data_IF_432727197573
#
_entry.id   IF_432727197573
#
_cell.length_a   1.000
_cell.length_b   1.000
_cell.length_c   1.000
_cell.angle_alpha   90.00
_cell.angle_beta   90.00
_cell.angle_gamma   90.00
#
_symmetry.space_group_name_H-M   'P 1'
#
loop_
_entity.id
_entity.type
_entity.pdbx_description
1 polymer ?
#
# COMPACT_ATOMS: atom_id res chain seq x y z
N UNK A 1 -3.53 0.12 -2.24
CA UNK A 1 -3.74 0.93 -3.21
C UNK A 1 -2.43 1.16 -4.10
N UNK A 2 -1.74 0.17 -4.61
CA UNK A 2 -0.88 0.25 -6.25
C UNK A 2 0.20 1.12 -5.30
N UNK A 3 0.58 1.43 -4.59
CA UNK A 3 1.31 3.03 -4.24
C UNK A 3 0.76 4.35 -4.33
N UNK A 4 -0.26 4.31 -4.61
CA UNK A 4 -0.74 5.47 -4.80
C UNK A 4 -1.69 6.12 -3.62
N UNK A 5 -1.54 7.55 -3.38
CA UNK A 5 -1.71 8.08 -2.12
C UNK A 5 -3.41 9.27 -2.15
N UNK A 6 -3.85 8.58 -1.50
CA UNK A 6 -5.16 9.73 -1.25
C UNK A 6 -5.52 10.31 -0.14
N UNK A 7 -6.22 11.41 0.14
CA UNK A 7 -6.38 12.05 1.40
C UNK A 7 -8.09 12.35 1.19
N UNK A 8 -8.29 11.47 2.60
CA UNK A 8 -9.61 11.50 2.66
C UNK A 8 -10.44 12.38 3.63
N UNK A 9 -9.67 12.76 4.35
CA UNK A 9 -9.84 14.16 5.18
C UNK A 9 -8.75 14.85 5.70
N UNK A 10 -8.77 16.30 6.00
CA UNK A 10 -8.04 17.46 6.22
C UNK A 10 -8.66 18.58 6.71
N UNK A 11 -8.61 18.32 7.94
CA UNK A 11 -9.58 19.13 9.21
C UNK A 11 -8.46 19.99 9.73
N UNK A 12 -8.43 21.19 10.44
CA UNK A 12 -7.72 21.73 10.76
C UNK A 12 -7.95 21.67 12.60
N UNK A 13 -9.45 21.36 12.71
CA UNK A 13 -9.98 20.79 14.27
C UNK A 13 -9.01 19.51 14.87
N UNK A 14 -9.43 19.77 16.21
CA UNK A 14 -8.89 18.55 16.99
C UNK A 14 -9.79 17.51 16.65
N UNK A 15 -9.84 15.96 15.62
CA UNK A 15 -10.40 14.93 15.11
C UNK A 15 -10.29 13.87 16.22
N UNK A 16 -10.66 13.38 16.13
CA UNK A 16 -11.27 12.25 16.86
C UNK A 16 -10.85 11.07 15.42
N UNK A 17 -9.28 10.63 15.65
CA UNK A 17 -9.05 10.17 14.43
C UNK A 17 -9.91 8.29 14.07
N UNK A 18 -10.14 7.97 15.48
CA UNK A 18 -10.45 6.45 15.72
C UNK A 18 -11.96 6.25 15.26
N UNK A 19 -12.87 7.31 14.57
CA UNK A 19 -14.05 6.82 14.18
C UNK A 19 -14.19 7.30 12.75
N UNK A 20 -13.11 7.50 12.04
CA UNK A 20 -12.30 7.77 10.89
C UNK A 20 -12.94 6.09 10.11
N UNK A 21 -12.49 5.39 10.60
CA UNK A 21 -12.19 3.84 9.80
C UNK A 21 -13.32 3.56 8.81
N UNK A 22 -14.63 3.58 9.66
CA UNK A 22 -15.67 2.55 8.96
C UNK A 22 -16.27 3.70 7.80
N UNK A 23 -16.28 5.19 7.69
CA UNK A 23 -15.95 6.20 6.34
C UNK A 23 -15.15 6.22 5.48
N UNK A 24 -13.83 6.08 5.99
CA UNK A 24 -12.51 5.35 5.12
C UNK A 24 -12.89 4.23 3.77
N UNK A 25 -13.66 2.99 4.91
CA UNK A 25 -13.32 1.79 4.27
C UNK A 25 -15.45 1.76 3.16
N UNK A 26 -16.05 2.99 3.56
CA UNK A 26 -17.26 3.05 2.42
C UNK A 26 -17.12 4.09 1.15
N UNK A 27 -15.84 4.66 1.39
CA UNK A 27 -15.43 5.46 0.44
C UNK A 27 -14.21 4.55 -0.55
N UNK A 28 -13.20 3.96 0.17
CA UNK A 28 -13.20 2.72 -0.51
C UNK A 28 -13.88 2.07 -1.48
N UNK A 29 -14.99 1.34 -0.88
CA UNK A 29 -15.72 0.64 -1.63
C UNK A 29 -16.51 1.52 -2.90
N UNK A 30 -16.74 3.11 -2.13
CA UNK A 30 -17.69 3.90 -3.27
C UNK A 30 -16.53 3.67 -4.64
N UNK A 31 -15.07 4.01 -4.45
CA UNK A 31 -14.69 4.19 -5.27
C UNK A 31 -14.30 2.96 -6.30
N UNK A 32 -13.95 1.64 -5.60
CA UNK A 32 -13.95 0.29 -6.32
C UNK A 32 -14.97 -0.67 -6.27
N UNK A 33 -15.62 -0.59 -5.68
CA UNK A 33 -17.57 -1.31 -6.07
C UNK A 33 -17.22 -2.70 -4.87
N UNK A 34 -15.79 -2.75 -4.19
CA UNK A 34 -15.76 -3.95 -3.28
C UNK A 34 -15.33 -3.11 -2.01
N UNK A 35 -15.46 -4.16 -0.39
CA UNK A 35 -14.60 -3.71 0.23
C UNK A 35 -13.25 -4.45 0.24
N UNK A 36 -12.34 -3.80 1.25
CA UNK A 36 -11.08 -4.32 1.12
C UNK A 36 -10.69 -5.74 1.60
N UNK A 37 -9.57 -6.52 1.06
CA UNK A 37 -9.32 -8.11 1.86
C UNK A 37 -8.68 -7.33 3.37
N UNK A 38 -8.09 -6.52 3.38
CA UNK A 38 -6.93 -5.98 4.11
C UNK A 38 -6.93 -4.55 4.52
N UNK A 39 -7.09 -4.58 5.81
CA UNK A 39 -7.25 -3.17 6.22
C UNK A 39 -5.97 -2.60 6.97
N UNK A 40 -4.86 -1.73 6.70
CA UNK A 40 -3.36 -2.43 7.74
C UNK A 40 -3.69 -0.38 8.34
N UNK A 41 -3.90 -0.35 9.65
CA UNK A 41 -3.82 1.13 10.46
C UNK A 41 -2.81 0.67 11.55
N UNK A 42 -2.99 1.87 11.98
CA UNK A 42 -2.24 2.83 13.53
C UNK A 42 -3.01 1.75 14.86
N UNK A 43 -2.58 1.69 15.57
CA UNK A 43 -3.60 1.15 16.98
C UNK A 43 -4.57 2.17 17.44
N UNK A 44 -4.66 2.96 16.86
CA UNK A 44 -5.39 4.24 17.44
C UNK A 44 -6.63 3.75 16.84
N UNK A 45 -6.52 3.96 15.49
CA UNK A 45 -7.62 3.21 14.50
C UNK A 45 -8.63 2.01 15.00
N UNK A 46 -8.32 1.15 16.31
CA UNK A 46 -8.53 -0.15 16.03
C UNK A 46 -9.37 -0.15 17.63
N UNK A 47 -10.10 0.75 17.48
CA UNK A 47 -11.27 0.46 18.60
C UNK A 47 -12.33 -0.62 18.41
N UNK A 48 -13.10 -0.91 19.54
CA UNK A 48 -13.95 -1.83 20.02
C UNK A 48 -15.28 -2.07 18.75
N UNK A 49 -15.35 -0.73 18.33
CA UNK A 49 -16.85 -0.88 17.29
C UNK A 49 -15.54 -0.92 15.73
N UNK A 50 -14.60 -0.51 16.05
CA UNK A 50 -14.42 -0.67 14.27
C UNK A 50 -13.76 -2.00 13.90
N UNK A 51 -13.55 -2.66 15.23
CA UNK A 51 -13.05 -4.04 15.21
C UNK A 51 -13.90 -5.10 14.86
N UNK A 52 -15.48 -4.99 15.46
CA UNK A 52 -16.84 -5.28 15.46
C UNK A 52 -17.08 -4.58 13.60
N UNK A 53 -16.92 -3.82 13.16
CA UNK A 53 -17.67 -3.49 11.97
C UNK A 53 -17.04 -4.29 10.67
N UNK A 54 -15.55 -4.61 11.22
CA UNK A 54 -14.30 -4.77 10.16
C UNK A 54 -14.70 -6.92 9.79
N UNK A 55 -14.96 -7.28 11.49
CA UNK A 55 -15.29 -8.88 11.80
C UNK A 55 -16.86 -9.22 10.86
N UNK A 56 -18.05 -8.02 11.01
CA UNK A 56 -19.14 -8.46 10.41
C UNK A 56 -18.39 -7.95 8.82
N UNK A 57 -17.72 -7.39 8.18
CA UNK A 57 -17.98 -7.26 6.86
C UNK A 57 -16.79 -8.87 6.62
N UNK A 58 -16.13 -9.15 7.17
CA UNK A 58 -14.69 -10.16 7.06
C UNK A 58 -13.76 -9.50 6.19
N UNK A 59 -13.48 -8.42 7.08
CA UNK A 59 -12.13 -7.81 6.32
C UNK A 59 -11.25 -8.10 7.32
N UNK A 60 -9.99 -8.53 6.71
CA UNK A 60 -8.92 -8.90 8.14
C UNK A 60 -8.26 -7.18 8.37
N UNK A 61 -7.55 -7.29 9.75
CA UNK A 61 -6.79 -6.09 10.10
C UNK A 61 -5.57 -6.52 10.67
N UNK A 62 -4.60 -5.31 10.60
CA UNK A 62 -3.02 -5.98 11.13
C UNK A 62 -3.14 -5.47 12.67
N UNK A 63 -4.16 -4.81 13.35
CA UNK A 63 -4.48 -4.09 14.65
C UNK A 63 -4.11 -5.32 15.59
N UNK A 64 -3.15 -5.23 16.97
CA UNK A 64 -3.07 -6.23 17.75
C UNK A 64 -4.60 -6.28 18.89
N UNK A 65 -4.04 -7.82 18.96
CA UNK A 65 -5.65 -8.76 19.34
C UNK A 65 -6.08 -7.63 21.12
N UNK A 66 -6.64 -7.49 21.31
CA UNK A 66 -7.72 -7.18 22.81
C UNK A 66 -7.54 -7.84 23.88
N UNK A 67 -6.55 -7.33 24.80
CA UNK A 67 -6.56 -8.42 26.11
C UNK A 67 -5.23 -9.17 25.95
N UNK A 68 -5.32 -10.60 27.26
CA UNK A 68 -3.66 -10.58 27.64
C UNK A 68 -3.14 -11.51 26.09
N UNK A 69 -2.10 -11.03 25.87
CA UNK A 69 -1.22 -11.88 24.96
C UNK A 69 -1.90 -13.31 24.92
N UNK A 70 -2.50 -14.54 24.01
CA UNK A 70 -2.59 -15.45 24.83
C UNK A 70 -0.45 -16.52 25.24
N UNK A 71 -0.72 -17.22 26.02
CA UNK A 71 0.53 -17.74 25.93
C UNK A 71 1.16 -18.35 25.32
N UNK A 72 2.27 -18.30 24.43
CA UNK A 72 2.89 -18.40 22.94
C UNK A 72 1.69 -19.58 22.53
N UNK A 73 0.74 -19.15 21.36
CA UNK A 73 0.38 -19.26 20.27
C UNK A 73 1.06 -20.01 19.61
N UNK A 74 1.95 -21.24 18.52
CA UNK A 74 3.04 -21.80 17.56
C UNK A 74 2.36 -21.15 16.60
N UNK A 75 2.30 -19.76 16.29
CA UNK A 75 2.06 -19.03 15.08
C UNK A 75 2.71 -20.00 14.29
N UNK A 76 1.93 -20.69 13.10
CA UNK A 76 3.27 -21.71 12.21
C UNK A 76 3.92 -20.53 10.92
N UNK A 77 4.68 -21.15 10.81
CA UNK A 77 5.90 -20.46 9.70
C UNK A 77 5.30 -19.41 8.51
N UNK A 78 4.10 -20.03 8.13
CA UNK A 78 3.60 -19.29 7.11
C UNK A 78 3.04 -18.51 7.87
N UNK A 79 1.99 -18.31 8.22
CA UNK A 79 1.39 -16.60 9.16
C UNK A 79 2.41 -15.69 9.81
N UNK A 80 3.55 -16.13 10.21
CA UNK A 80 4.71 -15.76 10.32
C UNK A 80 5.59 -15.16 9.40
N UNK A 81 5.33 -15.58 8.30
CA UNK A 81 5.95 -15.30 6.81
C UNK A 81 4.88 -14.08 6.46
N UNK A 82 3.56 -14.43 6.15
CA UNK A 82 2.31 -13.71 5.90
C UNK A 82 2.52 -11.82 7.02
N UNK A 83 2.82 -12.55 8.01
CA UNK A 83 2.59 -11.10 8.76
C UNK A 83 4.05 -10.19 8.84
N UNK A 84 4.99 -10.74 8.10
CA UNK A 84 6.55 -10.27 8.13
C UNK A 84 6.26 -9.61 6.74
N UNK A 85 5.49 -9.76 5.96
CA UNK A 85 4.89 -9.28 3.98
C UNK A 85 4.47 -8.30 4.65
N UNK A 86 2.98 -8.40 5.38
CA UNK A 86 2.30 -7.17 5.55
C UNK A 86 2.85 -6.23 6.35
N UNK A 87 4.32 -6.47 7.63
CA UNK A 87 4.56 -5.24 7.85
C UNK A 87 5.28 -4.68 7.35
N UNK A 88 6.16 -5.17 6.66
CA UNK A 88 7.20 -4.46 5.19
C UNK A 88 6.30 -3.80 4.48
N UNK A 89 5.37 -4.42 4.36
CA UNK A 89 4.57 -3.29 3.06
C UNK A 89 4.03 -2.48 3.61
N UNK A 90 3.92 -2.07 5.26
CA UNK A 90 4.00 -1.19 5.71
C UNK A 90 4.67 0.47 6.21
N UNK A 91 5.39 -0.58 6.31
CA UNK A 91 7.29 0.39 6.65
C UNK A 91 7.55 0.86 5.18
N UNK A 92 7.20 0.35 4.14
CA UNK A 92 7.18 0.77 3.09
C UNK A 92 6.84 2.08 2.29
N UNK A 93 5.17 2.18 2.82
CA UNK A 93 4.56 3.06 2.75
C UNK A 93 5.11 3.81 3.83
N UNK A 94 4.99 3.87 4.82
CA UNK A 94 5.34 4.77 6.21
C UNK A 94 6.33 5.13 5.71
N UNK A 95 7.65 4.84 4.84
CA UNK A 95 9.15 5.37 4.49
C UNK A 95 8.58 6.35 3.31
N UNK A 96 7.97 6.12 2.33
CA UNK A 96 7.00 6.82 1.32
C UNK A 96 6.88 8.11 1.97
N UNK A 97 6.21 7.69 3.04
CA UNK A 97 5.43 8.68 3.64
C UNK A 97 6.54 10.13 4.00
N UNK A 98 7.77 9.59 4.88
CA UNK A 98 8.79 9.92 5.36
C UNK A 98 9.25 10.32 4.67
N UNK A 99 9.48 10.23 3.32
CA UNK A 99 10.15 10.67 2.01
C UNK A 99 9.67 11.92 1.53
N UNK A 100 8.09 12.06 1.46
CA UNK A 100 7.48 13.01 1.10
C UNK A 100 7.48 14.01 2.28
N UNK A 101 7.66 13.54 3.20
CA UNK A 101 7.69 14.47 4.52
C UNK A 101 9.08 15.62 4.98
N UNK A 102 10.41 15.17 4.71
CA UNK A 102 11.68 15.28 4.29
C UNK A 102 11.93 15.93 3.04
N UNK A 103 11.51 15.07 1.81
CA UNK A 103 11.59 15.66 0.62
C UNK A 103 11.40 17.03 -0.61
N UNK A 104 9.77 16.71 0.22
CA UNK A 104 9.01 17.94 0.03
C UNK A 104 8.62 18.88 0.46
N UNK A 105 9.10 19.06 1.82
CA UNK A 105 9.57 20.03 2.73
C UNK A 105 8.07 20.05 3.37
N UNK A 106 7.41 18.53 3.37
CA UNK A 106 6.07 18.79 4.32
C UNK A 106 5.98 19.70 5.36
N UNK A 107 6.98 19.18 6.59
CA UNK A 107 7.14 19.77 7.56
C UNK A 107 7.69 21.26 7.54
N UNK A 108 8.19 21.98 6.71
CA UNK A 108 7.54 23.45 6.02
C UNK A 108 6.77 24.56 6.09
N UNK A 109 5.90 23.55 5.36
CA UNK A 109 4.66 24.53 5.20
C UNK A 109 4.08 25.14 6.03
N UNK A 110 4.76 26.52 6.39
CA UNK A 110 4.29 27.60 7.58
C UNK A 110 2.81 28.26 6.74
N UNK A 111 2.23 27.53 6.08
CA UNK A 111 0.81 28.20 6.01
C UNK A 111 -0.16 29.41 7.01
N UNK A 112 -0.29 30.36 7.06
CA UNK A 112 -1.18 30.68 8.28
C UNK A 112 -2.54 30.49 8.19
N UNK A 113 -3.07 29.89 6.81
CA UNK A 113 -4.36 29.85 6.82
C UNK A 113 -4.66 28.37 6.41
N UNK A 114 -5.89 27.58 6.44
CA UNK A 114 -6.10 26.42 6.34
C UNK A 114 -6.55 25.76 5.38
N UNK A 115 -7.48 26.74 4.59
CA UNK A 115 -7.41 26.22 3.17
C UNK A 115 -6.38 26.37 2.08
N UNK A 116 -5.34 27.10 2.59
CA UNK A 116 -3.96 27.55 1.59
C UNK A 116 -3.20 26.26 2.75
N UNK A 117 -3.27 25.76 3.47
CA UNK A 117 -2.41 24.64 3.78
C UNK A 117 -3.23 23.54 3.51
N UNK A 118 -4.06 23.21 3.41
CA UNK A 118 -4.42 21.96 2.71
C UNK A 118 -4.70 21.86 1.17
N UNK A 119 -4.22 23.08 0.47
CA UNK A 119 -4.28 23.26 -0.99
C UNK A 119 -2.67 22.77 -0.83
N UNK A 120 -1.73 23.42 -0.33
CA UNK A 120 0.06 22.47 -0.39
C UNK A 120 -0.30 21.26 -0.39
N UNK A 121 -0.59 20.84 0.85
CA UNK A 121 -0.99 19.11 0.96
C UNK A 121 -1.52 18.53 -0.15
N UNK A 122 -2.99 18.47 -0.85
CA UNK A 122 -3.06 17.75 -1.65
C UNK A 122 -2.28 18.16 -3.59
N UNK A 123 -1.67 19.23 -3.39
CA UNK A 123 -1.00 19.72 -4.80
C UNK A 123 0.48 18.46 -4.37
N UNK A 124 0.78 18.37 -3.19
CA UNK A 124 2.07 17.33 -2.72
C UNK A 124 1.61 16.29 -3.08
N UNK A 125 0.99 15.49 -2.79
CA UNK A 125 0.23 14.33 -2.70
C UNK A 125 -0.40 14.16 -4.07
N UNK A 126 -0.69 15.17 -4.75
CA UNK A 126 -0.93 14.94 -6.20
C UNK A 126 0.43 14.91 -7.52
N UNK A 127 1.57 15.50 -7.19
CA UNK A 127 2.48 15.46 -7.63
C UNK A 127 3.60 13.85 -7.18
N UNK A 128 2.95 13.64 -6.03
CA UNK A 128 3.58 11.97 -5.16
C UNK A 128 2.96 11.39 -6.34
N UNK A 129 1.89 11.06 -6.46
CA UNK A 129 0.99 10.29 -7.61
C UNK A 129 1.40 10.21 -8.98
N UNK A 130 1.71 11.55 -9.36
CA UNK A 130 2.39 12.01 -10.39
C UNK A 130 3.49 10.89 -11.01
N UNK A 131 4.45 11.26 -9.93
CA UNK A 131 5.91 10.26 -10.05
C UNK A 131 6.21 9.05 -9.78
N UNK A 132 4.72 8.36 -9.20
CA UNK A 132 4.72 7.10 -9.16
C UNK A 132 3.97 6.62 -10.32
N UNK A 133 3.22 7.40 -11.00
CA UNK A 133 2.51 6.61 -12.44
C UNK A 133 3.61 6.76 -13.65
N UNK A 134 4.09 7.97 -13.51
CA UNK A 134 5.62 8.03 -14.49
C UNK A 134 6.60 6.75 -14.39
N UNK A 135 6.52 6.21 -13.01
CA UNK A 135 7.96 5.11 -12.91
C UNK A 135 7.53 3.92 -13.44
N UNK A 136 5.81 3.92 -13.02
CA UNK A 136 5.12 2.42 -13.63
C UNK A 136 5.38 2.48 -15.38
N UNK A 137 5.01 3.89 -15.65
CA UNK A 137 5.24 4.09 -17.18
C UNK A 137 6.48 4.00 -17.95
N UNK A 138 7.41 4.43 -16.87
CA UNK A 138 8.37 4.38 -17.72
C UNK A 138 8.90 3.16 -17.73
N UNK A 139 8.85 2.37 -17.06
CA UNK A 139 9.54 0.61 -16.24
C UNK A 139 8.95 -0.32 -17.44
N UNK A 140 7.43 0.35 -18.01
CA UNK A 140 6.28 -0.83 -19.03
C UNK A 140 7.56 -0.32 -20.33
N UNK A 141 7.99 0.59 -20.65
CA UNK A 141 8.39 1.06 -21.91
C UNK A 141 9.42 0.65 -21.98
N UNK A 142 10.36 1.04 -20.74
CA UNK A 142 11.66 0.10 -20.69
C UNK A 142 11.66 -1.54 -21.06
N UNK A 143 10.90 -2.45 -20.02
CA UNK A 143 10.54 -3.77 -20.46
C UNK A 143 10.67 -4.26 -22.19
N UNK A 144 9.37 -3.15 -22.43
CA UNK A 144 9.06 -3.21 -23.86
C UNK A 144 10.13 -3.09 -24.88
N UNK A 145 11.14 -1.94 -24.57
CA UNK A 145 12.25 -1.82 -25.21
C UNK A 145 13.64 -3.01 -24.87
N UNK A 146 13.70 -2.91 -24.04
CA UNK A 146 14.75 -4.39 -23.70
C UNK A 146 13.93 -5.45 -24.58
N UNK A 147 12.81 -6.28 -24.41
CA UNK A 147 11.87 -7.37 -25.19
C UNK A 147 12.25 -7.11 -26.84
N UNK A 148 12.22 -5.62 -27.25
CA UNK A 148 12.90 -5.61 -28.61
C UNK A 148 14.16 -5.94 -29.00
N UNK A 149 15.08 -5.13 -27.99
CA UNK A 149 16.15 -5.09 -28.39
C UNK A 149 17.58 -6.41 -28.00
N UNK A 150 16.88 -7.11 -26.84
CA UNK A 150 17.17 -8.08 -26.24
C UNK A 150 16.00 -9.65 -27.03
N UNK A 151 15.58 -9.41 -27.66
CA UNK A 151 14.57 -10.96 -28.03
C UNK A 151 15.53 -12.27 -27.64
N UNK A 152 14.55 -12.73 -26.32
CA UNK A 152 15.19 -14.02 -25.92
C UNK A 152 15.44 -15.31 -26.96
N UNK A 153 16.90 -15.24 -27.71
CA UNK A 153 16.74 -16.47 -28.61
C UNK A 153 16.88 -17.59 -27.68
N UNK A 154 15.70 -18.29 -28.18
CA UNK A 154 15.09 -19.82 -27.73
C UNK A 154 16.28 -20.68 -28.82
N UNK A 155 17.55 -21.12 -27.77
CA UNK A 155 18.03 -22.50 -28.22
C UNK A 155 17.43 -23.28 -29.05
N UNK A 156 17.03 -23.53 -29.78
CA UNK A 156 16.66 -24.68 -30.43
C UNK A 156 17.19 -26.07 -30.18
N UNK A 157 17.07 -27.03 -29.53
CA UNK A 157 17.80 -28.17 -28.94
C UNK A 157 17.92 -28.84 -30.39
N UNK A 158 19.81 -28.91 -30.24
CA UNK A 158 20.15 -29.99 -31.80
C UNK A 158 20.03 -31.23 -30.90
N UNK A 159 18.96 -32.07 -30.91
CA UNK A 159 19.16 -33.28 -30.92
C UNK A 159 19.68 -34.26 -31.74
N UNK A 160 20.99 -34.89 -31.19
CA UNK A 160 22.36 -35.25 -32.23
C UNK A 160 21.32 -36.71 -33.09
N UNK A 161 21.57 -36.83 -34.44
CA UNK A 161 20.88 -38.08 -34.87
C UNK A 161 22.23 -38.83 -34.86
N UNK A 162 21.48 -40.15 -33.85
CA UNK A 162 21.89 -41.28 -33.79
C UNK A 162 21.43 -42.38 -34.38
N UNK A 163 21.04 -42.35 -35.62
CA UNK A 163 20.39 -43.78 -36.61
C UNK A 163 21.39 -43.62 -38.10
N UNK A 164 22.19 -44.07 -38.26
CA UNK A 164 22.66 -44.13 -39.94
C UNK A 164 23.69 -44.58 -39.94
N UNK A 165 24.37 -45.34 -39.26
CA UNK A 165 24.94 -46.27 -39.93
C UNK A 165 25.54 -47.81 -39.35
N UNK A 166 24.39 -48.91 -40.03
CA UNK A 166 24.68 -50.08 -40.02
C UNK A 166 25.46 -50.55 -41.05
#
# INVERSE_FOLDING_TARGET
MDGFARINQADFEAFNEGSCLQEQVEAYKELFGYYPELVQTDDIYMSRTNRAYLKERGIRHTGRPLGCKPKKEKQSRCQKQKQRKEKNERNHIEGKFGQGKAGCNMNRIMARLASTHQSWVASIVFVMNILRAMQDLFCQIFKELFRIIYPVRKWTHIQYSYEDVA
#
